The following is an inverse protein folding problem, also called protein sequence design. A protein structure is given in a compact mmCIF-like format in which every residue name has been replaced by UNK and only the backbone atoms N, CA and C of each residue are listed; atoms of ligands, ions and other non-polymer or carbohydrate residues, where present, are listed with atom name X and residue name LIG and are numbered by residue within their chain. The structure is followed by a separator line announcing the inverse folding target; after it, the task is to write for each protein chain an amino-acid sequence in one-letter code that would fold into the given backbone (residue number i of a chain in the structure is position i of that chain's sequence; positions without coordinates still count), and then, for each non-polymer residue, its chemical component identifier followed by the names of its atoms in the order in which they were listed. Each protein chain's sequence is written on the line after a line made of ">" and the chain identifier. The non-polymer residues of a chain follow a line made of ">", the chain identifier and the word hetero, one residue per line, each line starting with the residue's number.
data_IF_802466922721
#
_entry.id   IF_802466922721
#
_cell.length_a   1.000
_cell.length_b   1.000
_cell.length_c   1.000
_cell.angle_alpha   90.00
_cell.angle_beta   90.00
_cell.angle_gamma   90.00
#
_symmetry.space_group_name_H-M   'P 1'
#
loop_
_entity.id
_entity.type
_entity.pdbx_description
1 polymer ?
#
# COMPACT_ATOMS: atom_id res chain seq x y z
N UNK A 1 -7.91 22.26 8.70
CA UNK A 1 -7.90 21.10 8.59
C UNK A 1 -5.83 21.31 8.39
N UNK A 2 -4.97 20.32 9.13
CA UNK A 2 -3.43 20.07 9.30
C UNK A 2 -3.64 19.10 8.25
N UNK A 3 -3.52 19.99 7.04
CA UNK A 3 -2.58 18.80 5.83
C UNK A 3 -1.49 18.57 6.22
N UNK A 4 -1.35 16.88 6.51
CA UNK A 4 0.23 17.33 7.12
C UNK A 4 1.78 17.24 5.91
N UNK A 5 2.84 17.59 6.22
CA UNK A 5 3.26 17.72 5.12
C UNK A 5 3.19 16.80 3.90
N UNK A 6 2.98 17.62 2.33
CA UNK A 6 3.07 16.92 1.31
C UNK A 6 4.57 16.33 1.34
N UNK A 7 5.58 16.03 1.61
CA UNK A 7 6.64 15.20 1.28
C UNK A 7 6.86 15.10 -0.38
N UNK A 8 7.83 15.66 -0.37
CA UNK A 8 8.56 16.12 -2.07
C UNK A 8 8.86 14.41 -2.55
N UNK A 9 7.85 14.14 -3.49
CA UNK A 9 7.61 12.57 -4.11
C UNK A 9 9.04 12.11 -4.46
N UNK A 10 9.42 11.10 -4.79
CA UNK A 10 11.05 10.76 -5.88
C UNK A 10 10.43 11.04 -7.03
N UNK A 11 11.32 11.30 -7.24
CA UNK A 11 11.67 11.33 -9.60
C UNK A 11 11.56 10.00 -9.77
N UNK A 12 12.20 9.16 -9.45
CA UNK A 12 12.74 7.45 -9.71
C UNK A 12 11.68 6.80 -9.34
N UNK A 13 11.35 5.51 -9.75
CA UNK A 13 10.96 4.53 -9.18
C UNK A 13 12.16 3.75 -7.72
N UNK A 14 11.29 3.08 -6.69
CA UNK A 14 12.56 2.76 -5.87
C UNK A 14 12.64 3.52 -4.77
N UNK A 15 13.60 3.26 -3.63
CA UNK A 15 13.78 3.54 -2.26
C UNK A 15 14.57 4.54 -1.69
N UNK A 16 14.89 5.74 -1.80
CA UNK A 16 15.21 6.86 -0.91
C UNK A 16 14.90 7.34 0.00
N UNK A 17 15.89 7.94 0.64
CA UNK A 17 16.09 9.04 2.01
C UNK A 17 15.42 10.31 1.70
N UNK A 18 13.92 10.30 3.12
CA UNK A 18 13.53 11.91 2.46
C UNK A 18 13.67 12.41 3.83
N UNK A 19 13.47 13.33 4.11
CA UNK A 19 13.47 14.64 4.80
C UNK A 19 12.75 13.80 6.70
N UNK A 20 13.21 14.95 7.38
CA UNK A 20 13.12 13.81 8.90
C UNK A 20 12.82 12.62 9.56
N UNK A 21 14.28 12.04 9.39
CA UNK A 21 13.96 10.69 9.09
C UNK A 21 13.42 10.00 8.80
N UNK A 22 12.32 9.95 7.41
CA UNK A 22 11.31 9.18 6.63
C UNK A 22 12.65 8.59 5.48
N UNK A 23 11.81 7.16 4.81
CA UNK A 23 12.16 6.68 3.51
C UNK A 23 10.93 6.83 2.81
N UNK A 24 11.52 7.33 1.49
CA UNK A 24 10.48 7.03 0.42
C UNK A 24 10.62 6.43 -0.38
N UNK A 25 9.13 5.74 -0.76
CA UNK A 25 8.88 4.98 -1.48
C UNK A 25 8.29 5.29 -2.66
N UNK A 26 8.72 5.00 -4.26
CA UNK A 26 7.89 5.01 -4.90
C UNK A 26 8.05 4.14 -6.07
N UNK A 27 6.88 3.53 -6.12
CA UNK A 27 6.43 2.54 -7.20
C UNK A 27 5.71 3.12 -8.53
N UNK A 28 5.88 2.87 -9.73
CA UNK A 28 5.14 3.19 -10.66
C UNK A 28 4.68 1.65 -11.34
N UNK A 29 3.20 1.35 -11.84
CA UNK A 29 2.00 0.89 -12.76
C UNK A 29 2.63 1.04 -13.98
N UNK A 30 3.08 0.12 -14.83
CA UNK A 30 2.78 0.00 -16.36
C UNK A 30 1.75 -0.41 -17.35
N UNK A 31 1.33 -0.41 -18.07
CA UNK A 31 -0.16 -0.73 -18.50
C UNK A 31 0.08 -2.84 -18.71
N UNK A 32 0.81 -3.17 -18.15
CA UNK A 32 1.59 -4.67 -18.73
C UNK A 32 1.48 -5.49 -17.26
N UNK A 33 1.71 -4.89 -15.76
CA UNK A 33 1.75 -4.82 -15.08
C UNK A 33 0.23 -5.65 -14.09
N UNK A 34 0.77 -6.83 -13.89
CA UNK A 34 -0.84 -7.08 -13.11
C UNK A 34 -0.66 -7.20 -11.77
N UNK A 35 -2.07 -7.27 -11.23
CA UNK A 35 -2.57 -6.92 -9.95
C UNK A 35 -1.03 -7.59 -9.02
N UNK A 36 -0.76 -9.12 -9.39
CA UNK A 36 0.18 -10.04 -8.32
C UNK A 36 1.62 -9.18 -7.85
N UNK A 37 2.21 -8.95 -9.33
CA UNK A 37 3.45 -8.24 -9.94
C UNK A 37 3.94 -6.77 -9.01
N UNK A 38 2.33 -5.91 -8.88
CA UNK A 38 2.51 -4.87 -8.51
C UNK A 38 2.29 -5.23 -6.60
N UNK A 39 1.58 -6.07 -5.93
CA UNK A 39 1.47 -6.64 -4.77
C UNK A 39 3.12 -6.91 -4.32
N UNK A 40 3.71 -7.71 -5.09
CA UNK A 40 5.08 -8.09 -4.75
C UNK A 40 6.40 -7.10 -4.50
N UNK A 41 5.93 -6.19 -5.83
CA UNK A 41 6.76 -4.94 -6.01
C UNK A 41 6.56 -4.48 -4.91
N UNK A 42 5.74 -3.89 -4.70
CA UNK A 42 5.32 -3.08 -2.95
C UNK A 42 5.87 -3.48 -1.61
N UNK A 43 5.72 -4.78 -1.96
CA UNK A 43 5.75 -5.60 -1.15
C UNK A 43 7.44 -5.09 -0.98
N UNK A 44 8.08 -5.81 -1.82
CA UNK A 44 9.44 -6.17 -1.32
C UNK A 44 10.41 -4.13 -1.71
N UNK A 45 9.82 -3.58 -2.11
CA UNK A 45 10.40 -1.84 -1.89
C UNK A 45 10.16 -1.60 -0.24
N UNK A 46 8.57 -1.98 0.18
CA UNK A 46 8.42 -1.64 1.79
C UNK A 46 9.94 -2.65 2.95
N UNK A 47 9.66 -3.71 2.38
CA UNK A 47 10.88 -4.32 2.96
C UNK A 47 12.08 -4.11 2.96
N UNK A 48 12.44 -3.57 1.61
CA UNK A 48 13.64 -3.00 1.58
C UNK A 48 13.97 -1.60 2.41
N UNK A 49 13.08 -0.64 2.11
CA UNK A 49 12.84 0.15 2.75
C UNK A 49 13.24 0.20 4.27
N UNK A 50 12.56 -0.58 4.88
CA UNK A 50 12.60 -1.01 6.40
C UNK A 50 14.20 -1.40 6.40
N UNK A 51 14.97 -2.71 5.58
CA UNK A 51 16.17 -3.47 5.45
C UNK A 51 17.04 -1.94 5.65
N UNK A 52 16.89 -1.08 5.02
CA UNK A 52 17.67 -0.04 4.57
C UNK A 52 17.93 1.20 5.40
N UNK A 53 16.80 1.73 5.27
CA UNK A 53 16.66 2.36 6.86
C UNK A 53 15.70 1.71 7.92
N UNK A 54 16.35 1.09 8.63
CA UNK A 54 15.23 0.33 10.05
C UNK A 54 14.92 1.61 10.75
N UNK A 55 13.51 1.30 11.04
CA UNK A 55 12.35 2.15 11.74
C UNK A 55 11.88 3.36 11.24
N UNK A 56 12.73 3.89 10.06
CA UNK A 56 12.56 5.17 9.12
C UNK A 56 10.70 5.28 9.18
N UNK A 57 10.13 6.62 9.04
CA UNK A 57 8.57 6.20 8.62
C UNK A 57 8.43 6.50 7.01
N UNK A 58 7.39 5.30 6.76
CA UNK A 58 7.76 5.16 5.46
C UNK A 58 6.63 5.65 4.54
N UNK A 59 6.86 6.32 3.68
CA UNK A 59 5.79 7.28 2.81
C UNK A 59 5.99 6.71 1.44
N UNK A 60 4.54 5.54 0.76
CA UNK A 60 4.17 5.36 -0.35
C UNK A 60 3.83 6.01 -1.34
N UNK A 61 4.03 6.41 -2.31
CA UNK A 61 3.64 7.11 -3.74
C UNK A 61 3.91 6.20 -4.70
N UNK A 62 2.09 6.41 -5.30
CA UNK A 62 1.93 5.10 -6.27
C UNK A 62 1.55 5.95 -7.22
N UNK A 63 2.22 5.57 -8.44
CA UNK A 63 1.78 6.02 -9.97
C UNK A 63 1.46 4.88 -10.78
N UNK A 64 -0.03 5.54 -11.51
CA UNK A 64 -0.26 4.27 -12.88
C UNK A 64 -0.48 4.67 -14.09
N UNK A 65 0.31 4.05 -14.86
CA UNK A 65 -0.08 4.88 -16.23
C UNK A 65 -0.92 3.20 -16.84
N UNK A 66 -2.20 3.52 -17.23
CA UNK A 66 -2.90 2.67 -17.78
C UNK A 66 -3.86 2.59 -16.48
N UNK A 67 -4.54 0.90 -16.96
CA UNK A 67 -5.77 0.56 -16.15
C UNK A 67 -6.77 1.44 -15.65
N UNK A 68 -6.83 1.90 -17.09
CA UNK A 68 -8.34 2.64 -16.77
C UNK A 68 -9.51 2.19 -16.96
N UNK A 69 -10.70 2.45 -16.07
CA UNK A 69 -11.92 1.59 -16.23
C UNK A 69 -12.73 2.69 -15.41
N UNK A 70 -14.08 2.42 -15.07
CA UNK A 70 -15.43 3.05 -14.90
C UNK A 70 -15.44 3.37 -13.07
N UNK A 71 -14.39 2.54 -12.05
CA UNK A 71 -14.58 2.71 -10.79
C UNK A 71 -12.84 3.78 -10.63
N UNK A 72 -13.87 4.81 -10.26
CA UNK A 72 -12.86 6.28 -10.09
C UNK A 72 -12.00 6.32 -11.21
N UNK A 73 -12.11 5.96 -12.19
CA UNK A 73 -10.93 6.11 -13.74
C UNK A 73 -10.54 4.82 -13.64
N UNK A 74 -9.91 3.91 -12.76
CA UNK A 74 -9.65 2.29 -12.58
C UNK A 74 -9.91 1.37 -13.68
N UNK A 75 -9.74 0.57 -13.56
CA UNK A 75 -10.04 -1.07 -13.98
C UNK A 75 -10.32 -1.60 -12.49
N UNK A 76 -10.56 -2.91 -12.18
CA UNK A 76 -11.28 -3.33 -11.08
C UNK A 76 -9.95 -3.81 -10.27
N UNK A 77 -8.70 -4.16 -10.87
CA UNK A 77 -7.59 -4.97 -9.99
C UNK A 77 -6.85 -3.38 -9.64
N UNK A 78 -6.87 -2.50 -10.46
CA UNK A 78 -6.29 -1.43 -10.02
C UNK A 78 -6.97 -0.75 -8.67
N UNK A 79 -8.14 -0.39 -8.89
CA UNK A 79 -9.14 0.12 -8.05
C UNK A 79 -9.17 -0.64 -6.48
N UNK A 80 -8.67 -1.94 -6.78
CA UNK A 80 -8.59 -2.80 -5.51
C UNK A 80 -7.29 -3.14 -5.21
N UNK A 81 -6.22 -3.03 -5.75
CA UNK A 81 -4.67 -2.59 -5.56
C UNK A 81 -4.87 -1.35 -4.77
N UNK A 82 -5.37 -0.47 -4.99
CA UNK A 82 -5.04 0.70 -3.97
C UNK A 82 -5.97 1.04 -2.49
N UNK A 83 -7.20 0.26 -2.71
CA UNK A 83 -8.28 0.19 -1.30
C UNK A 83 -7.97 -0.75 -1.00
N UNK A 84 -7.66 -2.02 -0.95
CA UNK A 84 -7.73 -3.44 -0.02
C UNK A 84 -6.72 -3.76 0.05
N UNK A 85 -5.17 -3.42 -1.12
CA UNK A 85 -3.62 -4.34 -0.54
C UNK A 85 -3.17 -3.16 -0.15
N UNK A 86 -2.90 -1.57 -0.78
CA UNK A 86 -2.04 -0.82 0.03
C UNK A 86 -2.50 -0.48 1.05
N UNK A 87 -3.97 0.33 1.05
CA UNK A 87 -4.53 0.43 2.82
C UNK A 87 -4.51 -0.52 3.68
N UNK A 88 -5.26 -1.51 3.34
CA UNK A 88 -5.58 -2.36 3.96
C UNK A 88 -4.69 -3.42 4.21
N UNK A 89 -3.76 -3.94 3.18
CA UNK A 89 -2.60 -4.65 3.43
C UNK A 89 -1.27 -4.28 4.70
N UNK A 90 -0.73 -3.79 3.23
CA UNK A 90 0.44 -2.41 3.36
C UNK A 90 0.48 -1.66 4.19
N UNK A 91 -1.06 -1.29 4.60
CA UNK A 91 -1.08 0.18 5.26
C UNK A 91 -0.46 -0.03 6.47
N UNK A 92 -0.60 -0.55 7.43
CA UNK A 92 0.18 -1.13 8.97
C UNK A 92 1.57 -0.83 8.88
N UNK A 93 2.14 -0.97 7.54
CA UNK A 93 3.60 -0.86 8.08
C UNK A 93 4.18 0.19 7.17
N UNK A 94 3.22 1.65 7.09
CA UNK A 94 3.57 2.42 6.06
C UNK A 94 2.99 3.59 7.52
N UNK A 95 3.82 5.14 7.40
CA UNK A 95 3.07 5.82 7.47
C UNK A 95 2.67 6.95 7.13
N UNK A 96 2.56 6.62 5.69
CA UNK A 96 1.90 7.60 4.90
C UNK A 96 1.28 6.91 3.56
N UNK A 97 0.69 7.17 3.01
CA UNK A 97 0.22 6.96 1.29
C UNK A 97 -0.23 7.94 0.58
N UNK A 98 0.35 8.10 -0.56
CA UNK A 98 -0.17 9.21 -1.50
C UNK A 98 -1.01 8.58 -3.16
N UNK A 99 -1.53 8.27 -3.23
CA UNK A 99 -2.31 7.17 -4.41
C UNK A 99 -2.95 7.93 -5.13
N UNK A 100 -2.85 7.95 -6.39
CA UNK A 100 -3.93 8.18 -7.38
C UNK A 100 -5.76 8.52 -7.24
N UNK A 101 -5.81 7.68 -6.12
CA UNK A 101 -7.39 7.38 -5.97
C UNK A 101 -7.70 8.40 -4.65
N UNK A 102 -6.47 8.45 -3.53
CA UNK A 102 -6.09 9.36 -2.45
C UNK A 102 -4.96 9.55 -1.80
N UNK A 103 -4.86 10.45 -1.15
CA UNK A 103 -3.59 10.50 0.22
C UNK A 103 -4.05 10.80 1.50
N UNK A 104 -3.42 9.30 2.27
CA UNK A 104 -3.81 9.38 4.08
C UNK A 104 -2.80 8.99 4.55
N UNK A 105 -2.62 9.67 5.86
CA UNK A 105 -1.53 8.98 6.38
C UNK A 105 -2.22 8.18 7.43
N UNK A 106 -1.43 7.40 7.97
CA UNK A 106 -1.76 6.00 8.86
C UNK A 106 -1.77 6.65 10.18
N UNK A 107 -2.86 6.71 11.01
CA UNK A 107 -2.83 7.41 12.34
C UNK A 107 -3.02 6.66 13.46
N UNK A 108 -2.16 5.59 13.09
CA UNK A 108 -1.26 4.27 14.13
C UNK A 108 -0.04 4.34 13.89
N UNK A 109 0.96 3.88 15.55
CA UNK A 109 2.60 3.80 14.75
C UNK A 109 2.60 2.51 13.62
N UNK A 110 3.36 3.10 12.50
CA UNK A 110 3.93 2.08 11.92
C UNK A 110 4.46 0.53 12.55
N UNK A 111 4.07 -0.51 11.69
CA UNK A 111 4.70 -1.36 12.22
C UNK A 111 5.80 -1.76 11.41
N UNK A 112 6.89 -2.43 12.44
CA UNK A 112 8.31 -2.79 11.72
C UNK A 112 9.16 -4.24 11.54
N UNK A 113 7.93 -5.01 11.94
CA UNK A 113 8.16 -6.77 11.60
C UNK A 113 7.24 -6.67 10.52
N UNK A 114 8.08 -6.36 9.56
CA UNK A 114 7.75 -7.33 8.17
C UNK A 114 8.04 -8.65 7.87
N UNK A 115 7.25 -9.50 7.65
CA UNK A 115 7.76 -10.95 6.95
C UNK A 115 9.13 -10.43 6.47
N UNK A 116 9.93 -11.76 5.97
CA UNK A 116 10.77 -12.26 4.96
C UNK A 116 9.89 -11.78 3.14
N UNK A 117 8.97 -12.59 3.23
CA UNK A 117 8.24 -12.50 2.37
C UNK A 117 6.82 -13.01 2.35
N UNK A 118 5.87 -12.71 1.04
CA UNK A 118 4.43 -13.06 1.27
C UNK A 118 4.16 -13.36 0.18
N UNK A 119 3.27 -14.27 -0.20
CA UNK A 119 2.52 -14.94 -0.84
C UNK A 119 1.35 -14.33 -1.47
N UNK A 120 1.49 -13.99 -2.75
CA UNK A 120 0.28 -12.78 -2.91
C UNK A 120 -0.72 -13.98 -4.01
N UNK A 121 -1.75 -14.24 -3.27
CA UNK A 121 -2.88 -14.64 -4.47
C UNK A 121 -3.69 -14.03 -4.93
N UNK A 122 -3.54 -14.03 -5.96
CA UNK A 122 -4.58 -12.95 -7.16
C UNK A 122 -6.10 -12.97 -6.46
N UNK A 123 -6.53 -11.43 -7.01
CA UNK A 123 -7.76 -11.47 -6.92
C UNK A 123 -9.01 -12.33 -7.16
N UNK A 124 -9.46 -13.06 -6.25
CA UNK A 124 -10.59 -14.25 -6.37
C UNK A 124 -11.89 -13.62 -6.40
N UNK A 125 -12.88 -14.36 -7.19
CA UNK A 125 -13.69 -13.45 -7.46
C UNK A 125 -14.91 -13.14 -6.22
N UNK A 126 -14.25 -13.30 -4.82
CA UNK A 126 -14.68 -12.41 -3.45
C UNK A 126 -14.24 -11.91 -2.33
N UNK A 127 -12.75 -11.22 -3.32
CA UNK A 127 -12.17 -10.67 -3.04
C UNK A 127 -10.82 -10.71 -1.83
N UNK A 128 -9.94 -10.21 -1.44
CA UNK A 128 -8.80 -10.80 -0.99
C UNK A 128 -8.97 -11.48 0.77
N UNK A 129 -8.70 -12.53 1.11
CA UNK A 129 -8.88 -13.24 2.05
C UNK A 129 -8.37 -12.95 3.20
N UNK A 130 -8.42 -11.72 3.69
CA UNK A 130 -7.85 -11.11 4.75
C UNK A 130 -9.60 -11.08 5.98
N UNK A 131 -9.34 -12.02 6.92
CA UNK A 131 -10.39 -11.96 7.67
C UNK A 131 -10.35 -10.03 7.85
N UNK A 132 -10.77 -9.07 7.24
CA UNK A 132 -11.66 -7.82 8.70
C UNK A 132 -12.02 -8.82 9.69
N UNK A 133 -11.95 -8.26 10.82
CA UNK A 133 -12.24 -8.84 12.07
C UNK A 133 -13.32 -7.83 12.34
N UNK A 134 -14.51 -7.95 11.66
CA UNK A 134 -16.08 -7.76 12.10
C UNK A 134 -15.91 -8.36 13.48
N UNK A 135 -15.92 -7.84 14.81
CA UNK A 135 -16.36 -8.75 15.51
C UNK A 135 -17.63 -8.84 15.13
N UNK A 136 -18.19 -10.28 14.64
CA UNK A 136 -19.55 -10.63 15.20
C UNK A 136 -19.98 -11.32 16.32
N UNK A 137 -20.53 -10.26 17.37
CA UNK A 137 -21.02 -11.00 18.80
C UNK A 137 -21.41 -12.56 17.93
N UNK A 138 -20.88 -13.38 18.27
CA UNK A 138 -21.07 -15.06 18.51
C UNK A 138 -22.81 -14.67 19.29
N UNK A 139 -23.62 -15.68 18.06
CA UNK A 139 -25.14 -15.61 18.62
C UNK A 139 -25.51 -17.27 19.02
N UNK A 140 -25.27 -17.57 20.30
CA UNK A 140 -25.59 -18.73 20.36
C UNK A 140 -27.13 -19.20 20.50
N UNK A 141 -27.18 -19.58 19.53
CA UNK A 141 -29.09 -20.58 19.40
C UNK A 141 -29.13 -21.08 21.09
N UNK A 142 -30.28 -20.47 21.75
CA UNK A 142 -30.80 -21.94 22.53
C UNK A 142 -32.24 -20.96 22.70
#
# INVERSE_FOLDING_TARGET
>A
MNVGPVYQKPQSPGVEPGPENTAHILYRVEPDTTFEQAAADTFNLVLQAQKDYPGRARVLYLEINGHTGTQFGFDGDFFEFQQEYLQGFLGPFLSGLDLPLLSVFNPRPQRNDLPDKIEVDGPTAGGFPFPLNHGQPENPNH
#
